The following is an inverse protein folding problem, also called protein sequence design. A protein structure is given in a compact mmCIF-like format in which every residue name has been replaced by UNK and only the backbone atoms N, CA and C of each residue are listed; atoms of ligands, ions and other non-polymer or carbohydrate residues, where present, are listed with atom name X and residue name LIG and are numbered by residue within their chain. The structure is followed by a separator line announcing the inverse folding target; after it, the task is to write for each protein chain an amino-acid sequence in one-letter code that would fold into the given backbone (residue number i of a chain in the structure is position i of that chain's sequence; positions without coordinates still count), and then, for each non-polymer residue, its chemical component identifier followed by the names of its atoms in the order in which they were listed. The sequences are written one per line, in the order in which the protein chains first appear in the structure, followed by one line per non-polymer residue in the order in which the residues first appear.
data_IF_540859926833
#
_entry.id   IF_540859926833
#
_cell.length_a   1.000
_cell.length_b   1.000
_cell.length_c   1.000
_cell.angle_alpha   90.00
_cell.angle_beta   90.00
_cell.angle_gamma   90.00
#
_symmetry.space_group_name_H-M   'P 1'
#
loop_
_entity.id
_entity.type
_entity.pdbx_description
1 polymer ?
#
# COMPACT_ATOMS: atom_id res chain seq x y z
N UNK A 1 37.85 16.11 -43.24
CA UNK A 1 36.86 16.80 -44.73
C UNK A 1 35.37 16.34 -44.48
N UNK A 2 34.83 17.05 -44.33
CA UNK A 2 33.54 17.13 -44.69
C UNK A 2 32.41 16.53 -43.15
N UNK A 3 32.08 17.81 -42.75
CA UNK A 3 30.91 18.04 -42.21
C UNK A 3 29.49 17.99 -42.83
N UNK A 4 28.57 17.09 -41.68
CA UNK A 4 27.04 17.18 -41.71
C UNK A 4 26.31 17.44 -40.54
N UNK A 5 25.60 18.93 -40.48
CA UNK A 5 24.97 19.59 -39.42
C UNK A 5 24.12 18.44 -39.27
N UNK A 6 23.17 18.09 -38.04
CA UNK A 6 22.08 19.17 -37.56
C UNK A 6 21.29 19.13 -38.31
N UNK A 7 20.03 18.35 -37.82
CA UNK A 7 18.21 18.94 -37.66
C UNK A 7 17.73 18.30 -36.19
N UNK A 8 17.85 19.73 -35.31
CA UNK A 8 17.05 19.63 -34.19
C UNK A 8 15.27 20.32 -34.88
N UNK A 9 14.58 19.13 -34.85
CA UNK A 9 13.51 19.16 -35.06
C UNK A 9 12.58 19.63 -33.47
N UNK A 10 12.17 20.88 -33.47
CA UNK A 10 11.09 21.72 -32.09
C UNK A 10 10.20 21.48 -32.60
N UNK A 11 9.03 19.64 -32.30
CA UNK A 11 7.78 19.77 -31.98
C UNK A 11 7.05 20.86 -30.60
N UNK A 12 6.19 21.80 -30.39
CA UNK A 12 5.80 22.38 -30.27
C UNK A 12 4.60 21.87 -29.56
N UNK A 13 4.61 21.16 -28.42
CA UNK A 13 3.11 21.33 -28.03
C UNK A 13 2.06 21.97 -27.92
N UNK A 14 0.72 21.99 -28.49
CA UNK A 14 0.24 22.84 -27.93
C UNK A 14 -0.81 22.94 -26.60
N UNK A 15 -0.46 23.92 -26.17
CA UNK A 15 -1.40 24.25 -25.07
C UNK A 15 -2.82 23.88 -25.06
N UNK A 16 -3.30 23.60 -24.51
CA UNK A 16 -5.04 22.90 -24.30
C UNK A 16 -5.54 23.66 -22.95
N UNK A 17 -5.95 25.07 -23.22
CA UNK A 17 -6.50 25.59 -21.75
C UNK A 17 -8.23 24.97 -22.15
N UNK A 18 -8.22 24.29 -21.00
CA UNK A 18 -9.85 24.33 -20.84
C UNK A 18 -10.36 25.10 -20.22
N UNK A 19 -11.14 26.33 -20.69
CA UNK A 19 -12.19 26.56 -20.02
C UNK A 19 -13.14 26.15 -18.92
N UNK A 20 -13.46 26.56 -17.74
CA UNK A 20 -14.58 26.07 -17.34
C UNK A 20 -15.75 26.94 -17.87
N UNK A 21 -17.01 26.35 -17.89
CA UNK A 21 -18.14 27.73 -17.80
C UNK A 21 -18.60 27.81 -16.60
N UNK A 22 -18.42 29.08 -16.09
CA UNK A 22 -19.27 29.65 -14.72
C UNK A 22 -20.88 28.85 -14.94
N UNK A 23 -20.45 28.51 -13.76
CA UNK A 23 -21.96 28.35 -13.18
C UNK A 23 -22.82 28.88 -12.03
N UNK A 24 -24.42 29.52 -12.66
CA UNK A 24 -25.15 30.72 -12.24
C UNK A 24 -25.25 30.52 -10.90
N UNK A 25 -25.29 31.61 -9.87
CA UNK A 25 -25.53 31.53 -8.28
C UNK A 25 -26.60 31.09 -8.18
N UNK A 26 -27.36 30.18 -8.42
CA UNK A 26 -28.89 29.63 -8.17
C UNK A 26 -28.90 30.24 -6.43
N UNK A 27 -30.35 30.71 -6.64
CA UNK A 27 -30.71 31.38 -5.16
C UNK A 27 -30.96 30.13 -4.18
N UNK A 28 -30.39 29.97 -3.00
CA UNK A 28 -30.99 29.32 -1.97
C UNK A 28 -32.27 29.93 -1.52
N UNK A 29 -33.57 29.55 -1.62
CA UNK A 29 -35.10 30.01 -0.77
C UNK A 29 -34.75 29.35 0.58
N UNK A 30 -34.63 30.09 1.47
CA UNK A 30 -34.99 30.39 2.99
C UNK A 30 -36.72 29.07 3.38
N UNK A 31 -35.93 27.80 3.71
CA UNK A 31 -37.21 27.05 4.30
C UNK A 31 -37.01 27.02 5.92
N UNK A 32 -38.05 27.94 6.52
CA UNK A 32 -38.42 27.54 7.37
C UNK A 32 -39.20 27.08 8.02
N UNK A 33 -39.58 26.46 8.68
CA UNK A 33 -40.44 25.40 10.04
C UNK A 33 -40.80 24.25 9.12
N UNK A 34 -40.05 23.12 9.92
CA UNK A 34 -40.93 21.94 10.26
C UNK A 34 -40.32 21.56 11.69
N UNK A 35 -41.68 21.13 12.56
CA UNK A 35 -41.98 21.33 13.78
C UNK A 35 -40.75 19.73 14.37
N UNK A 36 -40.77 19.87 15.33
CA UNK A 36 -40.39 19.34 16.83
C UNK A 36 -40.61 17.90 16.93
N UNK A 37 -40.22 16.62 16.20
CA UNK A 37 -40.39 15.71 16.51
C UNK A 37 -39.18 14.75 16.86
N UNK A 38 -39.65 14.17 17.94
CA UNK A 38 -38.57 14.03 19.21
C UNK A 38 -37.82 12.71 19.09
N UNK A 39 -36.31 12.99 19.69
CA UNK A 39 -35.29 11.94 19.97
C UNK A 39 -35.55 10.64 19.39
N UNK A 40 -34.90 10.18 18.73
CA UNK A 40 -34.13 9.22 18.56
C UNK A 40 -32.81 8.75 17.92
N UNK A 41 -32.15 10.04 17.06
CA UNK A 41 -30.90 9.62 16.44
C UNK A 41 -29.86 8.86 17.38
N UNK A 42 -30.68 7.61 17.69
CA UNK A 42 -29.20 7.04 17.78
C UNK A 42 -28.11 7.37 16.88
N UNK A 43 -26.97 7.95 17.22
CA UNK A 43 -25.47 8.34 16.72
C UNK A 43 -24.90 6.87 16.26
N UNK A 44 -25.34 6.49 15.29
CA UNK A 44 -24.64 5.08 15.03
C UNK A 44 -23.66 6.19 13.79
N UNK A 45 -22.14 6.22 15.30
CA UNK A 45 -20.70 6.41 14.91
C UNK A 45 -20.39 4.98 15.27
N UNK A 46 -20.38 4.87 13.73
CA UNK A 46 -19.59 3.74 13.51
C UNK A 46 -18.14 3.87 13.41
N UNK A 47 -17.44 3.69 14.49
CA UNK A 47 -16.11 4.27 15.01
C UNK A 47 -15.28 3.21 13.99
N UNK A 48 -14.77 3.52 12.81
CA UNK A 48 -14.00 2.93 11.82
C UNK A 48 -12.33 2.57 13.17
N UNK A 49 -12.96 1.39 13.05
CA UNK A 49 -11.73 0.57 14.16
C UNK A 49 -10.26 1.41 13.59
N UNK A 50 -10.16 2.57 14.08
CA UNK A 50 -8.82 2.92 13.52
C UNK A 50 -7.65 2.25 14.50
N UNK A 51 -7.76 0.84 15.06
CA UNK A 51 -7.06 -0.24 15.82
C UNK A 51 -6.98 -1.21 15.21
N UNK A 52 -5.59 -1.36 14.88
CA UNK A 52 -5.38 -2.54 14.79
C UNK A 52 -5.41 -3.62 15.71
N UNK A 53 -5.74 -4.37 16.36
CA UNK A 53 -5.83 -5.16 17.55
C UNK A 53 -5.50 -7.02 17.51
N UNK A 54 -4.52 -6.97 17.52
CA UNK A 54 -3.46 -7.78 17.58
C UNK A 54 -4.03 -9.07 18.09
N UNK A 55 -4.72 -8.91 19.02
CA UNK A 55 -5.83 -10.21 19.62
C UNK A 55 -7.39 -11.00 19.06
N UNK A 56 -7.26 -10.41 17.54
CA UNK A 56 -8.46 -10.65 16.53
C UNK A 56 -8.01 -11.36 15.96
N UNK A 57 -6.53 -11.47 15.16
CA UNK A 57 -5.83 -12.10 14.45
C UNK A 57 -5.67 -13.57 14.69
N UNK A 58 -5.70 -14.35 14.17
CA UNK A 58 -5.57 -15.84 13.99
C UNK A 58 -3.79 -15.61 14.13
N UNK A 59 -3.08 -16.94 15.13
CA UNK A 59 -2.23 -16.41 15.32
C UNK A 59 -1.49 -17.25 13.72
N UNK A 60 -1.54 -17.71 13.27
CA UNK A 60 -1.76 -18.27 11.72
C UNK A 60 -1.50 -17.58 10.98
N UNK A 61 -2.12 -16.12 10.61
CA UNK A 61 -1.81 -15.15 10.35
C UNK A 61 -0.93 -14.04 10.96
N UNK A 62 -0.43 -14.55 11.35
CA UNK A 62 0.91 -13.93 12.13
C UNK A 62 2.15 -14.41 11.75
N UNK A 63 3.13 -13.58 11.17
CA UNK A 63 4.51 -13.80 10.95
C UNK A 63 5.75 -13.46 12.25
N UNK A 64 6.42 -14.34 12.17
CA UNK A 64 7.51 -14.40 13.48
C UNK A 64 8.64 -13.61 12.90
N UNK A 65 9.73 -12.86 14.19
CA UNK A 65 10.95 -12.48 13.71
C UNK A 65 11.83 -13.84 12.78
N UNK A 66 11.79 -14.76 13.45
CA UNK A 66 12.29 -15.81 12.98
C UNK A 66 12.10 -16.34 11.67
N UNK A 67 10.99 -16.43 10.95
CA UNK A 67 10.48 -16.80 9.77
C UNK A 67 11.37 -15.23 8.69
N UNK A 68 10.95 -14.54 9.53
CA UNK A 68 11.54 -12.74 8.36
C UNK A 68 12.85 -13.05 8.30
N UNK A 69 13.51 -13.36 9.29
CA UNK A 69 15.71 -13.68 9.14
C UNK A 69 15.94 -15.36 7.97
N UNK A 70 14.84 -15.99 8.38
CA UNK A 70 14.95 -16.96 7.77
C UNK A 70 14.74 -16.32 5.91
N UNK A 71 13.47 -15.88 5.72
CA UNK A 71 13.00 -15.36 4.45
C UNK A 71 14.44 -14.38 3.77
N UNK A 72 15.28 -13.49 4.36
CA UNK A 72 16.21 -12.51 4.64
C UNK A 72 17.32 -13.20 3.75
N UNK A 73 17.15 -15.05 4.92
CA UNK A 73 18.59 -15.17 3.59
C UNK A 73 18.44 -16.19 2.92
N UNK A 74 17.29 -16.26 2.25
CA UNK A 74 16.69 -17.51 1.37
C UNK A 74 17.08 -16.71 -0.05
N UNK A 75 17.31 -17.27 -1.10
CA UNK A 75 17.41 -17.03 -2.70
C UNK A 75 16.00 -16.20 -3.01
N UNK A 76 16.09 -14.89 -3.83
CA UNK A 76 14.69 -14.30 -4.15
C UNK A 76 13.75 -15.39 -4.76
N UNK A 77 14.37 -15.81 -5.68
CA UNK A 77 13.71 -16.90 -6.66
C UNK A 77 12.09 -17.99 -6.04
N UNK A 78 13.12 -18.40 -4.57
CA UNK A 78 11.73 -19.51 -3.95
C UNK A 78 11.33 -19.44 -2.60
N UNK A 79 11.55 -17.49 -2.30
CA UNK A 79 10.89 -17.26 -0.86
C UNK A 79 10.15 -16.52 -1.22
N UNK A 80 9.07 -17.19 -0.04
CA UNK A 80 7.50 -16.09 0.48
C UNK A 80 8.02 -14.57 -0.06
N UNK A 81 6.87 -14.21 -0.58
CA UNK A 81 6.69 -12.47 -1.07
C UNK A 81 6.62 -11.99 0.09
N UNK A 82 7.96 -10.99 0.80
CA UNK A 82 8.03 -10.34 1.43
C UNK A 82 7.91 -9.19 0.61
N UNK A 83 6.73 -8.10 1.59
CA UNK A 83 5.99 -6.77 0.78
C UNK A 83 6.01 -5.50 2.23
N UNK A 84 6.80 -4.46 1.89
CA UNK A 84 7.19 -3.44 2.81
C UNK A 84 6.35 -2.26 2.25
N UNK A 85 4.91 -1.92 3.05
CA UNK A 85 4.27 -1.10 2.57
C UNK A 85 4.16 0.03 3.40
N UNK A 86 5.58 0.29 3.57
CA UNK A 86 5.94 1.41 4.13
C UNK A 86 6.34 2.62 2.94
N UNK A 87 6.30 4.13 2.76
CA UNK A 87 6.47 5.01 1.80
C UNK A 87 7.53 4.97 1.63
N UNK A 88 8.60 5.29 -0.04
CA UNK A 88 9.55 5.08 -0.01
C UNK A 88 10.65 6.19 0.45
N UNK A 89 10.34 7.25 0.74
CA UNK A 89 11.34 8.10 1.72
C UNK A 89 11.42 7.31 3.17
N UNK A 90 10.54 6.48 3.68
CA UNK A 90 11.13 5.69 5.10
C UNK A 90 12.02 4.67 4.68
N UNK A 91 11.78 3.86 3.57
CA UNK A 91 12.86 3.14 3.44
C UNK A 91 14.29 3.19 2.95
N UNK A 92 13.99 4.70 2.54
CA UNK A 92 15.40 5.61 1.92
C UNK A 92 16.22 6.23 3.25
N UNK A 93 15.29 6.30 4.12
CA UNK A 93 15.78 7.07 5.42
C UNK A 93 16.53 5.76 6.07
N UNK A 94 16.25 4.98 6.50
CA UNK A 94 15.88 3.66 7.40
C UNK A 94 16.44 2.36 7.04
N UNK A 95 16.49 2.02 5.90
CA UNK A 95 16.62 0.80 5.16
C UNK A 95 15.51 -0.27 5.01
N UNK A 96 15.70 -1.45 4.93
CA UNK A 96 14.27 -1.95 4.54
C UNK A 96 14.87 -3.86 4.93
N UNK A 97 14.17 -4.31 4.82
CA UNK A 97 14.50 -6.04 5.27
C UNK A 97 14.59 -6.95 4.22
N UNK A 98 16.06 -7.69 4.13
CA UNK A 98 16.49 -7.76 2.79
C UNK A 98 14.99 -9.04 2.01
N UNK A 99 15.31 -8.72 0.86
CA UNK A 99 14.35 -9.36 -0.02
C UNK A 99 13.23 -9.01 -0.08
N UNK A 100 12.19 -7.99 0.89
CA UNK A 100 11.33 -7.09 0.33
C UNK A 100 11.35 -6.52 -0.58
N UNK A 101 10.01 -6.60 -1.19
CA UNK A 101 9.62 -5.38 -2.72
C UNK A 101 8.38 -4.17 -1.51
N UNK A 102 8.93 -2.95 -2.35
CA UNK A 102 8.29 -1.98 -1.82
C UNK A 102 6.76 -1.35 -2.09
N UNK A 103 5.67 -1.87 -2.05
CA UNK A 103 4.16 -1.43 -2.21
C UNK A 103 3.80 -0.05 -1.18
N UNK A 104 3.80 0.75 -1.47
CA UNK A 104 2.74 1.68 -0.48
C UNK A 104 1.93 0.87 -0.26
N UNK A 105 0.77 1.40 0.92
CA UNK A 105 -0.23 0.79 1.66
C UNK A 105 -1.25 1.08 0.63
N UNK A 106 -1.67 2.41 0.46
CA UNK A 106 -2.79 2.74 -0.58
C UNK A 106 -2.67 2.15 -2.30
N UNK A 107 -1.60 1.27 -2.12
CA UNK A 107 -1.46 0.52 -3.81
C UNK A 107 -1.53 -0.92 -4.05
N UNK A 108 -1.45 -1.27 -2.91
CA UNK A 108 -1.34 -2.60 -2.77
C UNK A 108 -2.30 -3.28 -3.07
N UNK A 109 -4.03 -2.95 -3.33
CA UNK A 109 -4.96 -3.63 -4.40
C UNK A 109 -4.67 -3.42 -5.63
N UNK A 110 -3.89 -2.11 -6.25
CA UNK A 110 -3.79 -2.14 -7.74
C UNK A 110 -2.87 -2.62 -8.47
N UNK A 111 -1.31 -2.54 -7.33
CA UNK A 111 -0.47 -2.81 -7.63
C UNK A 111 -0.56 -5.36 -7.60
N UNK A 112 -1.08 -5.06 -7.13
CA UNK A 112 -1.67 -7.02 -6.22
C UNK A 112 -2.47 -7.18 -7.80
N UNK A 113 -3.31 -6.50 -8.51
CA UNK A 113 -4.25 -6.50 -9.55
C UNK A 113 -3.60 -6.68 -10.49
N UNK A 114 -2.39 -6.13 -10.91
CA UNK A 114 -1.11 -6.09 -11.94
C UNK A 114 -1.48 -7.12 -12.84
N UNK A 115 -1.28 -7.32 -14.31
CA UNK A 115 -0.98 -8.72 -15.12
C UNK A 115 0.10 -9.04 -14.20
N UNK A 116 0.65 -10.38 -14.59
CA UNK A 116 1.29 -11.16 -14.10
C UNK A 116 2.93 -10.61 -14.50
N UNK A 117 3.07 -10.56 -15.99
CA UNK A 117 4.07 -9.50 -16.93
C UNK A 117 4.18 -8.18 -16.04
N UNK A 118 3.40 -7.31 -16.07
CA UNK A 118 3.48 -6.34 -15.57
C UNK A 118 4.07 -6.26 -14.10
N UNK A 119 3.61 -6.95 -13.32
CA UNK A 119 4.24 -7.22 -12.09
C UNK A 119 5.37 -7.98 -11.82
N UNK A 120 5.99 -8.51 -12.55
CA UNK A 120 7.16 -8.99 -12.55
C UNK A 120 8.19 -7.95 -13.24
N UNK A 121 8.27 -7.29 -14.16
CA UNK A 121 8.46 -6.35 -14.71
C UNK A 121 8.95 -5.15 -14.55
N UNK A 122 7.79 -4.63 -13.19
CA UNK A 122 7.99 -3.38 -12.07
C UNK A 122 8.66 -3.80 -11.02
N UNK A 123 8.75 -5.53 -10.55
CA UNK A 123 9.43 -5.62 -9.01
C UNK A 123 10.46 -6.70 -8.96
N UNK A 124 11.09 -7.17 -10.44
CA UNK A 124 11.73 -7.88 -10.71
C UNK A 124 11.79 -9.32 -9.75
N UNK A 125 10.19 -9.64 -9.20
CA UNK A 125 9.39 -10.80 -8.50
C UNK A 125 8.30 -11.44 -9.51
N UNK A 126 8.46 -12.74 -9.30
CA UNK A 126 7.04 -13.55 -9.83
C UNK A 126 5.97 -12.73 -8.85
N UNK A 127 4.63 -12.59 -9.91
CA UNK A 127 3.47 -12.04 -9.13
C UNK A 127 2.91 -13.43 -8.45
N UNK A 128 2.79 -13.27 -7.16
CA UNK A 128 2.06 -13.98 -6.11
C UNK A 128 0.80 -15.00 -7.18
N UNK A 129 0.62 -16.16 -6.80
CA UNK A 129 -1.17 -16.75 -6.78
C UNK A 129 -1.71 -16.50 -5.78
N UNK A 130 -3.19 -16.92 -5.79
CA UNK A 130 -4.07 -16.93 -4.91
C UNK A 130 -3.68 -17.56 -4.21
N UNK A 131 -2.74 -18.85 -3.93
CA UNK A 131 -2.02 -19.49 -2.73
C UNK A 131 -1.25 -19.72 -2.51
N UNK A 132 -0.64 -18.34 -3.00
CA UNK A 132 1.06 -18.66 -2.37
C UNK A 132 1.22 -17.64 -1.42
N UNK A 133 2.48 -17.95 -0.39
CA UNK A 133 2.09 -17.27 0.86
C UNK A 133 2.78 -15.48 0.50
N UNK A 134 2.19 -14.99 1.28
CA UNK A 134 2.70 -13.35 1.46
C UNK A 134 2.97 -13.11 2.38
N UNK A 135 3.53 -12.06 2.82
CA UNK A 135 4.32 -11.36 4.22
C UNK A 135 3.95 -10.13 3.73
N UNK A 136 3.13 -9.34 4.90
CA UNK A 136 3.38 -7.97 4.61
C UNK A 136 4.07 -7.61 6.08
N UNK A 137 4.84 -6.41 5.65
CA UNK A 137 5.15 -5.79 6.87
C UNK A 137 5.34 -3.98 6.67
N UNK A 138 5.59 -3.39 8.00
CA UNK A 138 5.27 -2.03 7.60
C UNK A 138 6.83 -0.97 8.68
N UNK A 139 6.41 0.05 9.62
CA UNK A 139 7.05 0.19 10.73
C UNK A 139 6.77 -0.25 11.78
N UNK A 140 5.75 -0.68 12.52
CA UNK A 140 4.99 -1.12 13.88
C UNK A 140 3.80 -2.42 13.62
N UNK A 141 3.56 -2.80 11.90
CA UNK A 141 2.72 -3.98 12.14
C UNK A 141 1.20 -3.26 11.68
N UNK A 142 0.76 -1.83 11.94
CA UNK A 142 -0.35 -1.39 11.89
C UNK A 142 -0.79 -1.60 10.17
N UNK A 143 -0.18 -0.77 8.94
CA UNK A 143 -0.15 -0.52 7.94
C UNK A 143 -0.46 -2.05 7.01
N UNK A 144 0.93 -2.82 7.47
CA UNK A 144 0.81 -4.38 6.89
C UNK A 144 -0.54 -4.99 7.48
N UNK A 145 -1.69 -4.90 8.43
CA UNK A 145 -2.34 -5.49 8.87
C UNK A 145 -3.66 -4.59 8.22
N UNK A 146 -3.44 -3.94 7.79
CA UNK A 146 -4.90 -3.52 6.87
C UNK A 146 -4.48 -3.68 5.18
N UNK A 147 -2.86 -3.91 5.15
CA UNK A 147 -2.76 -4.61 3.57
C UNK A 147 -2.88 -5.96 3.85
N UNK A 148 -2.61 -6.96 4.69
CA UNK A 148 -2.68 -7.74 4.54
C UNK A 148 -4.39 -8.72 4.41
N UNK A 149 -5.22 -7.54 5.54
CA UNK A 149 -6.53 -7.71 5.02
C UNK A 149 -7.42 -7.40 3.52
N UNK A 150 -6.51 -6.51 3.06
CA UNK A 150 -7.20 -6.26 1.86
C UNK A 150 -6.49 -7.27 0.85
N UNK A 151 -5.32 -7.77 0.81
CA UNK A 151 -4.89 -8.79 0.22
C UNK A 151 -5.43 -10.35 -0.11
N UNK A 152 -6.14 -10.07 1.36
CA UNK A 152 -7.31 -11.43 1.46
C UNK A 152 -8.84 -10.97 0.75
N UNK A 153 -9.42 -10.00 1.10
CA UNK A 153 -10.42 -9.62 0.39
C UNK A 153 -10.14 -9.59 -1.04
N UNK A 154 -9.13 -9.48 -1.32
CA UNK A 154 -9.12 -9.71 -2.95
C UNK A 154 -8.30 -11.56 -3.50
N UNK A 155 -8.80 -11.95 -2.69
CA UNK A 155 -8.64 -13.41 -2.76
C UNK A 155 -7.34 -14.49 -2.20
N UNK A 156 -6.62 -13.94 -2.04
CA UNK A 156 -5.00 -14.24 -1.60
C UNK A 156 -5.43 -15.03 -0.43
N UNK A 157 -5.16 -16.36 -0.06
CA UNK A 157 -5.26 -17.51 0.84
C UNK A 157 -4.10 -17.45 2.34
N UNK A 158 -3.39 -17.48 1.88
CA UNK A 158 -2.09 -17.33 2.78
C UNK A 158 -1.40 -16.37 2.76
N UNK A 159 -2.00 -15.33 4.17
CA UNK A 159 -1.41 -14.16 4.06
C UNK A 159 -0.88 -13.69 5.40
N UNK A 160 0.04 -13.28 5.93
CA UNK A 160 0.98 -12.89 6.57
C UNK A 160 0.41 -11.84 7.75
N UNK A 161 0.70 -11.21 8.80
CA UNK A 161 1.48 -9.99 9.21
C UNK A 161 2.75 -10.33 9.89
N UNK A 162 3.35 -9.07 9.75
CA UNK A 162 4.93 -9.18 10.43
C UNK A 162 4.35 -7.72 11.37
N UNK A 163 3.92 -8.18 12.66
CA UNK A 163 3.56 -7.35 13.67
C UNK A 163 4.72 -6.65 14.25
N UNK A 164 5.83 -7.26 14.67
CA UNK A 164 7.23 -6.23 14.93
C UNK A 164 7.46 -5.39 13.77
N UNK A 165 7.49 -5.63 12.75
CA UNK A 165 7.54 -4.99 11.47
C UNK A 165 9.46 -4.41 11.33
N UNK A 166 9.42 -3.37 10.97
CA UNK A 166 10.64 -2.57 10.68
C UNK A 166 11.36 -2.29 11.95
N UNK A 167 10.41 -1.85 13.20
CA UNK A 167 11.39 -1.58 14.58
C UNK A 167 11.82 -2.62 15.02
N UNK A 168 11.45 -4.02 15.28
CA UNK A 168 11.65 -5.19 16.12
C UNK A 168 12.96 -5.97 14.85
N UNK A 169 12.57 -5.31 13.50
CA UNK A 169 13.54 -6.14 12.72
C UNK A 169 15.46 -5.43 12.97
N UNK A 170 15.10 -3.81 13.01
CA UNK A 170 16.04 -2.94 13.07
C UNK A 170 16.71 -3.49 14.32
N UNK A 171 15.86 -3.65 15.44
CA UNK A 171 17.04 -3.42 16.63
C UNK A 171 17.41 -4.73 17.44
N UNK A 172 16.99 -5.99 16.78
CA UNK A 172 17.19 -7.10 17.03
C UNK A 172 18.40 -7.38 15.64
N UNK A 173 18.50 -6.41 14.87
CA UNK A 173 19.59 -6.43 13.54
C UNK A 173 20.84 -5.66 13.61
N UNK A 174 20.33 -4.33 15.45
CA UNK A 174 20.93 -4.12 15.69
C UNK A 174 21.56 -2.50 14.36
N UNK A 175 20.49 -2.43 13.67
CA UNK A 175 20.39 -1.31 12.57
C UNK A 175 19.79 0.17 12.84
N UNK A 176 19.52 1.34 12.55
CA UNK A 176 19.05 2.76 12.78
C UNK A 176 17.76 2.28 12.44
N UNK A 177 16.75 2.93 13.22
CA UNK A 177 15.37 2.92 13.08
C UNK A 177 14.58 3.77 13.06
#
# INVERSE_FOLDING_TARGET
MSVARLFWNRFLAPTIQKQWPALAAGRWKKMDRIGNLGSSLRSFSAGIPHRFDKSIIAPEQLATYEEIVQLAKQPEADAPLLIDVREPAELEATGRIPTSINIPVNEVKTELGLPAAAFEAKYGRRKPSPTDPIIFCCRIGVRSGNAAHEAEQMGFKSVKNYVGSWLEYAEKQGLSS
#
